data_IF_221988469473
#
_entry.id   IF_221988469473
#
_cell.length_a   1.000
_cell.length_b   1.000
_cell.length_c   1.000
_cell.angle_alpha   90.00
_cell.angle_beta   90.00
_cell.angle_gamma   90.00
#
_symmetry.space_group_name_H-M   'P 1'
#
loop_
_entity.id
_entity.type
_entity.pdbx_description
1 polymer ?
#
# COMPACT_ATOMS: atom_id res chain seq x y z
N UNK A 1 -14.12 -2.65 -1.14
CA UNK A 1 -12.97 -2.46 -2.33
C UNK A 1 -11.96 -3.56 -2.43
N UNK A 2 -11.50 -4.66 -1.28
CA UNK A 2 -10.53 -5.61 -1.77
C UNK A 2 -11.29 -6.92 -2.34
N UNK A 3 -12.70 -6.88 -1.64
CA UNK A 3 -13.65 -7.38 -2.22
C UNK A 3 -13.49 -7.63 -4.02
N UNK A 4 -13.88 -6.45 -4.19
CA UNK A 4 -14.23 -6.23 -5.88
C UNK A 4 -12.74 -6.69 -6.82
N UNK A 5 -11.90 -6.80 -5.92
CA UNK A 5 -10.09 -6.56 -6.35
C UNK A 5 -10.28 -8.04 -6.48
N UNK A 6 -10.51 -8.78 -5.56
CA UNK A 6 -10.46 -10.29 -5.15
C UNK A 6 -11.69 -10.72 -6.39
N UNK A 7 -12.72 -10.53 -6.60
CA UNK A 7 -13.52 -10.80 -7.57
C UNK A 7 -13.15 -10.65 -9.46
N UNK A 8 -12.23 -9.49 -9.30
CA UNK A 8 -11.88 -9.02 -10.49
C UNK A 8 -9.92 -9.83 -11.00
N UNK A 9 -9.84 -10.58 -10.19
CA UNK A 9 -8.56 -11.57 -10.40
C UNK A 9 -9.13 -12.79 -10.38
N UNK A 10 -10.29 -13.42 -9.94
CA UNK A 10 -10.51 -14.61 -9.81
C UNK A 10 -11.69 -14.48 -10.98
N UNK A 11 -12.34 -13.62 -11.96
CA UNK A 11 -12.96 -13.97 -12.97
C UNK A 11 -12.27 -14.05 -14.41
N UNK A 12 -12.87 -14.93 -15.48
CA UNK A 12 -13.17 -15.51 -16.87
C UNK A 12 -13.30 -13.83 -17.29
N UNK A 13 -11.67 -13.82 -18.10
CA UNK A 13 -12.03 -12.56 -18.94
C UNK A 13 -13.22 -13.18 -20.32
N UNK A 14 -14.30 -12.32 -19.87
CA UNK A 14 -15.40 -12.43 -20.48
C UNK A 14 -16.15 -11.07 -21.02
N UNK A 15 -16.76 -9.97 -21.86
CA UNK A 15 -17.05 -8.99 -21.86
C UNK A 15 -18.55 -8.62 -21.21
N UNK A 16 -19.17 -9.79 -20.94
CA UNK A 16 -20.56 -9.92 -20.44
C UNK A 16 -20.07 -9.74 -18.56
N UNK A 17 -18.97 -9.70 -18.14
CA UNK A 17 -19.08 -9.51 -17.10
C UNK A 17 -18.03 -8.50 -16.97
N UNK A 18 -18.27 -6.89 -16.66
CA UNK A 18 -17.38 -5.78 -16.82
C UNK A 18 -16.63 -6.18 -15.27
N UNK A 19 -15.28 -5.40 -15.54
CA UNK A 19 -14.69 -5.16 -13.52
C UNK A 19 -15.32 -4.56 -12.78
N UNK A 20 -15.63 -5.16 -11.62
CA UNK A 20 -15.74 -3.87 -10.33
C UNK A 20 -15.26 -3.18 -9.66
N UNK A 21 -13.68 -3.41 -10.15
CA UNK A 21 -12.81 -2.20 -9.59
C UNK A 21 -12.82 -0.37 -10.41
N UNK A 22 -13.70 0.22 -9.69
CA UNK A 22 -13.24 1.27 -10.58
C UNK A 22 -11.78 1.92 -11.11
N UNK A 23 -12.06 2.36 -12.51
CA UNK A 23 -10.38 3.02 -12.47
C UNK A 23 -9.83 3.90 -11.73
N UNK A 24 -10.65 4.99 -11.42
CA UNK A 24 -10.00 6.02 -11.00
C UNK A 24 -10.04 5.38 -8.86
N UNK A 25 -10.12 4.40 -8.50
CA UNK A 25 -10.12 3.76 -7.12
C UNK A 25 -9.29 3.97 -6.50
N UNK A 26 -7.99 4.07 -7.12
CA UNK A 26 -6.33 4.48 -6.34
C UNK A 26 -6.38 6.54 -5.75
N UNK A 27 -6.90 7.13 -6.48
CA UNK A 27 -7.81 8.17 -6.52
C UNK A 27 -7.52 8.89 -5.11
N UNK A 28 -9.10 7.64 -4.96
CA UNK A 28 -9.37 8.01 -3.59
C UNK A 28 -8.74 7.87 -2.32
N UNK A 29 -7.64 7.18 -2.36
CA UNK A 29 -6.65 7.21 -1.52
C UNK A 29 -5.57 8.67 -1.03
N UNK A 30 -5.02 8.94 -2.74
CA UNK A 30 -3.98 9.68 -2.75
C UNK A 30 -4.36 10.92 -1.73
N UNK A 31 -5.29 11.54 -1.82
CA UNK A 31 -5.70 13.11 -0.72
C UNK A 31 -5.74 12.48 0.57
N UNK A 32 -6.09 11.41 1.43
CA UNK A 32 -5.93 10.67 2.59
C UNK A 32 -3.95 10.77 3.03
N UNK A 33 -3.49 10.01 1.81
CA UNK A 33 -2.03 9.39 2.25
C UNK A 33 -1.28 11.28 2.06
N UNK A 34 -1.54 12.17 1.31
CA UNK A 34 -0.95 13.61 0.90
C UNK A 34 -1.28 14.31 2.49
N UNK A 35 -2.18 14.27 3.04
CA UNK A 35 -3.03 14.75 4.78
C UNK A 35 -2.45 13.71 5.59
N UNK A 36 -2.32 13.02 5.67
CA UNK A 36 -1.25 12.17 6.72
C UNK A 36 -0.37 12.15 6.71
N UNK A 37 0.90 12.41 5.35
CA UNK A 37 2.40 12.18 5.12
C UNK A 37 2.53 13.85 5.74
N UNK A 38 1.60 14.86 5.44
CA UNK A 38 1.64 16.39 5.88
C UNK A 38 2.28 16.29 7.21
N UNK A 39 1.61 15.42 8.01
CA UNK A 39 1.21 15.59 9.46
C UNK A 39 2.99 15.05 9.93
N UNK A 40 3.84 14.16 9.48
CA UNK A 40 4.67 13.46 9.31
C UNK A 40 6.31 14.32 9.47
N UNK A 41 7.33 14.05 10.37
CA UNK A 41 8.77 14.45 9.70
C UNK A 41 9.34 13.78 8.51
N UNK A 42 10.16 14.12 7.51
CA UNK A 42 10.60 13.95 6.51
C UNK A 42 11.59 12.63 6.77
N UNK A 43 11.65 11.64 6.06
CA UNK A 43 12.46 10.60 6.25
C UNK A 43 13.53 10.77 5.05
N UNK A 44 15.10 10.17 5.36
CA UNK A 44 15.53 9.67 3.94
C UNK A 44 16.18 8.70 4.02
N UNK A 45 16.50 7.78 4.80
CA UNK A 45 16.80 6.53 5.16
C UNK A 45 15.49 5.29 5.18
N UNK A 46 15.83 3.94 5.03
CA UNK A 46 15.11 2.91 5.65
C UNK A 46 14.65 3.18 7.12
N UNK A 47 13.77 2.97 7.74
CA UNK A 47 13.16 2.80 9.18
C UNK A 47 12.57 1.69 9.51
N UNK A 48 13.06 1.22 10.61
CA UNK A 48 12.83 0.24 11.15
C UNK A 48 11.57 -0.47 11.76
N UNK A 49 10.71 -0.93 11.49
CA UNK A 49 9.40 -1.35 11.24
C UNK A 49 9.10 -1.49 13.16
N UNK A 50 7.32 -1.02 13.15
CA UNK A 50 7.72 -1.69 14.81
C UNK A 50 7.02 -0.42 15.57
N UNK A 51 7.35 -0.55 16.93
CA UNK A 51 7.23 0.57 18.00
C UNK A 51 6.12 0.48 18.55
N UNK A 52 4.76 0.62 17.90
CA UNK A 52 3.50 0.18 18.79
C UNK A 52 2.74 -1.22 18.25
N UNK A 53 2.13 -1.75 18.90
CA UNK A 53 1.26 -2.79 17.87
C UNK A 53 0.50 -2.46 17.21
N UNK A 54 -0.21 -1.35 17.18
CA UNK A 54 -0.75 -0.68 16.15
C UNK A 54 -0.33 -0.41 14.94
N UNK A 55 0.90 0.10 14.74
CA UNK A 55 1.79 0.66 14.04
C UNK A 55 2.58 -0.96 13.49
N UNK A 56 2.88 -1.75 14.36
CA UNK A 56 3.50 -3.19 13.82
C UNK A 56 2.69 -3.63 13.01
N UNK A 57 1.45 -4.33 13.36
CA UNK A 57 0.54 -4.08 12.90
C UNK A 57 -0.11 -4.04 11.24
N UNK A 58 0.40 -2.93 11.14
CA UNK A 58 -0.04 -1.81 9.96
C UNK A 58 1.04 -1.83 8.76
N UNK A 59 2.09 -2.24 9.67
CA UNK A 59 3.35 -2.50 9.00
C UNK A 59 3.55 -3.82 7.97
N UNK A 60 2.70 -4.82 9.26
CA UNK A 60 2.56 -6.15 8.49
C UNK A 60 1.46 -6.18 7.50
N UNK A 61 0.21 -5.58 7.62
CA UNK A 61 -0.38 -4.97 6.29
C UNK A 61 0.14 -4.88 5.42
N UNK A 62 1.42 -3.84 5.27
CA UNK A 62 1.39 -3.11 4.35
C UNK A 62 2.55 -4.18 3.75
N UNK A 63 3.43 -5.14 4.34
CA UNK A 63 3.80 -6.10 3.65
C UNK A 63 2.69 -7.08 3.01
N UNK A 64 2.14 -7.57 3.54
CA UNK A 64 1.16 -8.41 3.24
C UNK A 64 0.21 -8.10 1.37
N UNK A 65 0.14 -7.02 1.81
CA UNK A 65 -0.38 -5.61 0.32
C UNK A 65 0.58 -5.60 -0.79
N UNK A 66 1.81 -5.76 -0.61
CA UNK A 66 2.79 -5.86 -1.22
C UNK A 66 3.51 -6.92 -1.66
N UNK A 67 3.41 -8.24 -1.18
CA UNK A 67 2.85 -9.22 -1.74
C UNK A 67 1.88 -9.50 -2.22
N UNK A 68 1.14 -9.29 -2.15
CA UNK A 68 -0.47 -9.32 -3.12
C UNK A 68 0.49 -8.29 -4.44
N UNK A 69 0.90 -7.50 -4.35
CA UNK A 69 1.06 -7.09 -5.79
C UNK A 69 2.11 -7.81 -6.65
N UNK A 70 3.17 -8.09 -5.87
CA UNK A 70 4.08 -8.56 -6.44
C UNK A 70 3.35 -10.11 -7.42
N UNK A 71 2.41 -10.43 -6.43
CA UNK A 71 1.88 -11.93 -6.85
C UNK A 71 0.83 -11.65 -8.44
N UNK A 72 0.30 -10.40 -8.01
CA UNK A 72 -0.56 -9.92 -8.97
C UNK A 72 0.43 -8.93 -10.36
N UNK A 73 1.51 -8.70 -10.06
CA UNK A 73 2.45 -8.80 -11.20
C UNK A 73 2.88 -9.91 -11.79
N UNK A 74 3.22 -10.60 -11.47
CA UNK A 74 3.73 -12.15 -11.80
C UNK A 74 2.35 -13.12 -12.87
N UNK A 75 0.88 -12.90 -12.08
CA UNK A 75 0.28 -13.31 -12.94
C UNK A 75 0.13 -12.67 -14.10
N UNK A 76 0.20 -11.34 -14.12
CA UNK A 76 -0.10 -10.14 -15.39
C UNK A 76 0.75 -11.26 -16.59
N UNK A 77 1.30 -11.79 -16.07
CA UNK A 77 2.46 -12.40 -17.51
C UNK A 77 2.17 -13.05 -18.24
N UNK A 78 1.26 -13.57 -17.67
CA UNK A 78 0.01 -14.85 -17.88
C UNK A 78 -1.05 -14.84 -18.42
N UNK A 79 -2.28 -13.95 -17.74
CA UNK A 79 -3.14 -13.01 -17.82
C UNK A 79 -3.57 -11.50 -17.99
N UNK A 80 -4.65 -11.70 -18.82
CA UNK A 80 -4.64 -10.20 -18.82
C UNK A 80 -5.47 -9.56 -17.27
N UNK A 81 -4.73 -8.47 -17.00
CA UNK A 81 -5.39 -8.04 -15.60
C UNK A 81 -6.21 -6.58 -15.85
N UNK A 82 -6.70 -6.40 -14.87
CA UNK A 82 -7.23 -4.76 -14.88
C UNK A 82 -6.04 -3.63 -13.87
N UNK A 83 -6.17 -3.02 -15.11
CA UNK A 83 -4.80 -2.02 -15.10
C UNK A 83 -5.11 -1.26 -12.96
N UNK A 84 -6.22 -0.84 -12.86
CA UNK A 84 -6.49 -0.79 -11.79
C UNK A 84 -6.54 -1.04 -10.71
N UNK A 85 -6.29 -2.64 -10.70
CA UNK A 85 -6.06 -3.39 -9.26
C UNK A 85 -4.57 -3.48 -8.82
N UNK A 86 -3.85 -3.25 -9.46
CA UNK A 86 -2.25 -3.09 -9.76
C UNK A 86 -2.49 -1.44 -9.18
N UNK A 87 -2.29 -0.45 -9.84
CA UNK A 87 -2.49 0.90 -9.26
C UNK A 87 -3.19 0.94 -7.68
N UNK A 88 -4.13 0.98 -7.35
CA UNK A 88 -4.80 0.25 -5.99
C UNK A 88 -4.20 -0.10 -5.47
N UNK A 89 -3.68 -1.32 -5.15
CA UNK A 89 -2.86 -2.19 -4.32
C UNK A 89 -1.55 -1.55 -3.96
N UNK A 90 -1.03 -0.71 -5.34
CA UNK A 90 0.14 0.01 -4.99
C UNK A 90 0.21 1.14 -4.07
N UNK A 91 -0.98 1.86 -4.41
CA UNK A 91 -1.58 3.20 -3.45
C UNK A 91 -2.00 2.74 -1.47
N UNK A 92 -2.56 1.40 -1.63
CA UNK A 92 -3.17 0.86 -0.45
C UNK A 92 -1.96 0.97 0.47
N UNK A 93 -1.04 -0.10 -0.14
CA UNK A 93 0.50 -0.38 0.53
C UNK A 93 1.11 0.91 0.89
N UNK A 94 1.02 2.21 0.57
CA UNK A 94 1.53 3.37 0.87
C UNK A 94 0.97 3.90 1.49
N UNK A 95 -0.87 4.14 1.86
CA UNK A 95 -1.67 4.54 2.68
C UNK A 95 -1.37 3.71 4.25
N UNK A 96 -1.06 2.05 4.06
CA UNK A 96 -0.66 1.52 5.05
C UNK A 96 0.53 1.87 5.73
N UNK A 97 1.70 2.18 4.80
CA UNK A 97 3.15 2.54 5.48
C UNK A 97 2.98 4.12 6.29
N UNK A 98 2.33 4.71 5.68
CA UNK A 98 1.78 6.36 6.57
C UNK A 98 1.29 6.17 7.63
N UNK A 99 -0.10 5.50 7.51
CA UNK A 99 -0.65 5.30 9.03
C UNK A 99 0.26 4.57 9.91
N UNK A 100 1.01 4.11 9.75
CA UNK A 100 2.14 2.95 10.68
C UNK A 100 2.85 3.98 10.96
N UNK A 101 3.31 4.75 10.19
CA UNK A 101 4.24 5.86 11.19
C UNK A 101 3.06 7.16 11.94
N UNK A 102 1.97 7.49 10.99
CA UNK A 102 1.15 8.25 11.72
C UNK A 102 0.97 7.92 13.49
N UNK A 103 0.41 6.46 13.61
CA UNK A 103 0.65 6.18 14.65
C UNK A 103 1.42 5.92 15.52
N UNK A 104 2.83 5.57 15.15
CA UNK A 104 3.89 5.81 15.94
C UNK A 104 4.06 7.52 16.32
N UNK A 105 3.84 8.15 15.98
CA UNK A 105 4.16 9.92 15.40
C UNK A 105 2.91 10.45 16.69
N UNK A 106 1.79 9.99 16.69
CA UNK A 106 0.79 10.21 17.14
C UNK A 106 0.79 9.64 18.92
N UNK A 107 1.68 8.46 19.05
CA UNK A 107 1.71 8.09 20.32
C UNK A 107 3.30 7.92 21.01
N UNK A 108 3.85 9.39 20.47
CA UNK A 108 5.15 9.59 20.51
C UNK A 108 6.68 9.17 20.19
N UNK A 109 6.43 7.70 19.82
CA UNK A 109 7.13 6.85 19.31
C UNK A 109 8.00 7.52 18.52
N UNK A 110 9.51 7.44 18.62
CA UNK A 110 10.88 7.61 17.63
C UNK A 110 10.74 6.98 17.17
N UNK A 111 10.71 7.07 15.60
CA UNK A 111 11.36 6.43 14.10
C UNK A 111 12.82 6.06 14.39
N UNK A 112 13.02 5.05 14.16
CA UNK A 112 14.56 4.41 14.21
C UNK A 112 15.30 4.20 12.96
N UNK A 113 16.17 4.79 12.11
CA UNK A 113 16.81 4.78 10.94
C UNK A 113 17.50 3.22 10.84
N UNK A 114 17.24 2.82 9.82
CA UNK A 114 18.00 1.44 9.83
C UNK A 114 19.37 1.70 9.66
N UNK A 115 20.32 1.78 10.27
CA UNK A 115 21.48 1.96 10.29
C UNK A 115 22.75 1.59 9.17
N UNK A 116 22.23 0.41 8.24
CA UNK A 116 23.27 0.08 6.98
C UNK A 116 21.89 0.75 5.91
N UNK A 117 20.85 1.68 5.94
CA UNK A 117 20.59 2.34 5.15
C UNK A 117 21.07 3.44 4.10
N UNK A 118 21.68 3.31 2.66
CA UNK A 118 21.49 4.99 2.62
C UNK A 118 20.87 5.90 1.94
N UNK A 119 20.76 7.13 2.43
CA UNK A 119 19.51 7.87 1.83
C UNK A 119 18.96 7.70 0.60
N UNK A 120 17.55 7.12 0.71
CA UNK A 120 16.60 6.64 -0.39
C UNK A 120 15.88 7.44 -0.59
N UNK A 121 15.38 8.28 -0.06
CA UNK A 121 14.24 9.49 0.37
C UNK A 121 14.85 10.38 0.03
N UNK A 122 14.03 11.86 -0.57
CA UNK A 122 14.22 13.33 -0.65
C UNK A 122 13.39 13.66 0.15
#
# INVERSE_FOLDING_TARGET
MLWDIGADLARVDNPKYPYQTPEDAASHLEPVIDRLQSELPIISKFIIRGGTSAGALLHLACTVVRRAERDVVRLQQFETIHPAVLVYLNRLSDLLFVLARTVKHRFGVIEVDYEHSAHVFR
#
